data_IF_906081090661
#
_entry.id   IF_906081090661
#
_cell.length_a   1.000
_cell.length_b   1.000
_cell.length_c   1.000
_cell.angle_alpha   90.00
_cell.angle_beta   90.00
_cell.angle_gamma   90.00
#
_symmetry.space_group_name_H-M   'P 1'
#
loop_
_entity.id
_entity.type
_entity.pdbx_description
1 polymer ?
#
# COMPACT_ATOMS: atom_id res chain seq x y z
N UNK A 1 -7.87 -21.18 -22.69
CA UNK A 1 -7.57 -20.04 -21.31
C UNK A 1 -7.90 -18.61 -22.40
N UNK A 2 -7.94 -18.42 -23.54
CA UNK A 2 -7.25 -17.35 -23.53
C UNK A 2 -8.77 -15.65 -23.94
N UNK A 3 -9.86 -16.30 -24.45
CA UNK A 3 -10.51 -15.04 -25.16
C UNK A 3 -11.55 -14.34 -23.92
N UNK A 4 -11.53 -15.20 -23.22
CA UNK A 4 -12.72 -14.75 -21.87
C UNK A 4 -11.50 -14.06 -20.89
N UNK A 5 -10.79 -14.19 -20.54
CA UNK A 5 -9.18 -13.36 -20.01
C UNK A 5 -9.46 -11.87 -20.47
N UNK A 6 -8.96 -12.25 -22.46
CA UNK A 6 -9.02 -10.87 -22.92
C UNK A 6 -9.92 -10.07 -22.77
N UNK A 7 -11.03 -10.42 -22.86
CA UNK A 7 -12.17 -9.64 -22.83
C UNK A 7 -12.64 -8.83 -21.40
N UNK A 8 -12.20 -9.97 -20.50
CA UNK A 8 -12.47 -9.39 -18.75
C UNK A 8 -11.50 -7.95 -18.82
N UNK A 9 -10.09 -8.35 -19.57
CA UNK A 9 -9.08 -7.53 -19.22
C UNK A 9 -9.42 -6.34 -19.90
N UNK A 10 -10.47 -6.24 -20.97
CA UNK A 10 -10.29 -5.28 -21.93
C UNK A 10 -11.31 -4.53 -21.24
N UNK A 11 -12.90 -5.01 -21.05
CA UNK A 11 -13.82 -4.56 -20.08
C UNK A 11 -13.03 -3.83 -18.28
N UNK A 12 -12.18 -4.57 -18.01
CA UNK A 12 -11.70 -3.76 -17.29
C UNK A 12 -10.48 -2.64 -17.60
N UNK A 13 -9.57 -2.18 -18.31
CA UNK A 13 -9.27 -1.25 -18.69
C UNK A 13 -9.65 -0.04 -19.30
N UNK A 14 -11.06 -0.45 -19.88
CA UNK A 14 -11.48 0.32 -20.52
C UNK A 14 -12.90 1.13 -19.31
N UNK A 15 -12.45 0.19 -17.96
CA UNK A 15 -14.10 1.00 -17.10
C UNK A 15 -12.75 1.95 -16.11
N UNK A 16 -11.47 1.87 -16.32
CA UNK A 16 -10.55 2.76 -15.13
C UNK A 16 -9.87 3.52 -16.31
N UNK A 17 -10.26 4.01 -17.26
CA UNK A 17 -9.31 5.08 -17.86
C UNK A 17 -9.67 6.56 -17.20
N UNK A 18 -9.01 6.95 -15.73
CA UNK A 18 -9.19 7.80 -15.09
C UNK A 18 -8.12 8.76 -15.96
N UNK A 19 -8.48 10.23 -16.04
CA UNK A 19 -7.52 11.24 -16.66
C UNK A 19 -6.46 11.46 -15.90
N UNK A 20 -5.19 11.86 -15.67
CA UNK A 20 -4.53 12.11 -14.98
C UNK A 20 -4.76 13.61 -14.32
N UNK A 21 -5.02 14.36 -14.96
CA UNK A 21 -5.49 15.83 -15.38
C UNK A 21 -6.09 16.13 -13.94
N UNK A 22 -7.64 15.24 -13.87
CA UNK A 22 -8.74 15.08 -13.18
C UNK A 22 -8.22 15.06 -11.59
N UNK A 23 -7.32 14.02 -11.64
CA UNK A 23 -6.70 13.44 -10.40
C UNK A 23 -5.71 14.14 -9.61
N UNK A 24 -5.10 15.10 -10.77
CA UNK A 24 -3.96 16.19 -10.20
C UNK A 24 -4.57 17.60 -9.31
N UNK A 25 -5.67 17.29 -10.48
CA UNK A 25 -6.76 19.10 -10.34
C UNK A 25 -7.30 19.02 -8.97
N UNK A 26 -7.66 17.60 -8.55
CA UNK A 26 -8.47 17.37 -7.36
C UNK A 26 -7.46 16.93 -5.77
N UNK A 27 -6.10 16.83 -6.10
CA UNK A 27 -5.60 16.06 -5.32
C UNK A 27 -4.21 17.73 -4.54
N UNK A 28 -4.99 18.08 -3.00
CA UNK A 28 -4.60 18.90 -2.10
C UNK A 28 -2.77 18.65 -1.85
N UNK A 29 -2.17 19.94 -2.07
CA UNK A 29 -0.86 19.58 -1.46
C UNK A 29 -0.65 18.52 -0.20
N UNK A 30 -0.16 17.61 -0.28
CA UNK A 30 -0.07 16.39 0.98
C UNK A 30 1.29 16.29 1.05
N UNK A 31 1.85 16.02 2.14
CA UNK A 31 2.67 14.91 2.34
C UNK A 31 2.61 13.63 3.20
N UNK A 32 3.14 12.94 2.01
CA UNK A 32 2.49 11.64 1.99
C UNK A 32 3.77 10.24 2.41
N UNK A 33 3.02 9.60 3.19
CA UNK A 33 4.33 8.61 3.63
C UNK A 33 4.20 7.26 2.58
N UNK A 34 5.12 6.88 1.89
CA UNK A 34 4.88 5.47 1.07
C UNK A 34 5.80 4.68 1.83
N UNK A 35 5.51 3.46 2.05
CA UNK A 35 5.93 1.98 2.12
C UNK A 35 6.47 1.54 1.33
N UNK A 36 7.36 0.37 0.97
CA UNK A 36 8.07 0.14 -0.49
C UNK A 36 7.99 0.62 -1.10
N UNK A 37 8.53 1.86 -1.24
CA UNK A 37 8.58 2.94 -2.52
C UNK A 37 9.55 2.62 -3.77
N UNK A 38 10.29 1.84 -3.34
CA UNK A 38 11.28 1.53 -4.46
C UNK A 38 10.81 0.35 -5.35
N UNK A 39 10.01 -0.06 -5.48
CA UNK A 39 9.79 -0.76 -6.93
C UNK A 39 7.79 -0.79 -7.30
N UNK A 40 7.94 -1.21 -8.17
CA UNK A 40 6.19 -1.83 -8.47
C UNK A 40 5.02 -0.41 -8.32
N UNK A 41 4.18 -0.77 -7.52
CA UNK A 41 3.09 0.23 -7.05
C UNK A 41 3.73 1.48 -6.25
N UNK A 42 4.44 1.16 -5.49
CA UNK A 42 5.05 2.02 -4.34
C UNK A 42 6.07 3.05 -5.57
N UNK A 43 6.72 2.71 -6.41
CA UNK A 43 7.57 3.51 -6.88
C UNK A 43 6.59 4.27 -8.24
N UNK A 44 5.77 4.06 -8.26
CA UNK A 44 4.90 4.45 -9.40
C UNK A 44 3.85 5.83 -8.68
N UNK A 45 3.25 5.45 -7.04
CA UNK A 45 2.75 6.01 -6.21
C UNK A 45 3.92 7.62 -6.33
N UNK A 46 4.69 7.06 -5.70
CA UNK A 46 6.24 8.25 -5.66
C UNK A 46 6.26 9.16 -6.38
N UNK A 47 6.46 8.55 -7.44
CA UNK A 47 6.31 9.21 -8.86
C UNK A 47 5.53 10.27 -8.45
N UNK A 48 4.38 9.81 -8.79
CA UNK A 48 2.96 10.72 -9.34
C UNK A 48 2.60 11.44 -8.14
N UNK A 49 2.97 10.92 -7.08
CA UNK A 49 2.77 12.28 -6.24
C UNK A 49 3.86 13.72 -6.25
N UNK A 50 4.78 13.12 -6.21
CA UNK A 50 5.95 14.30 -6.69
C UNK A 50 5.56 15.25 -7.72
N UNK A 51 5.59 14.29 -8.85
CA UNK A 51 4.43 15.59 -10.28
C UNK A 51 3.17 16.01 -9.55
N UNK A 52 2.30 15.58 -9.02
CA UNK A 52 1.21 16.24 -8.27
C UNK A 52 1.29 17.40 -7.58
N UNK A 53 2.98 18.02 -6.78
CA UNK A 53 3.61 18.85 -5.97
C UNK A 53 3.20 18.54 -4.51
N UNK A 54 3.32 16.92 -4.65
CA UNK A 54 2.97 16.96 -3.43
C UNK A 54 4.73 16.23 -2.50
N UNK A 55 4.83 16.12 -1.24
CA UNK A 55 5.84 15.71 -1.05
C UNK A 55 6.09 14.54 -0.24
N UNK A 56 7.12 13.75 -0.73
CA UNK A 56 7.09 12.38 -0.13
C UNK A 56 8.05 11.50 0.54
N UNK A 57 7.43 10.67 1.86
CA UNK A 57 8.44 10.14 2.60
C UNK A 57 8.41 8.95 2.05
N UNK A 58 9.03 8.21 1.46
CA UNK A 58 9.76 7.12 0.51
C UNK A 58 10.38 5.74 1.59
N UNK A 59 9.56 4.91 2.05
CA UNK A 59 10.84 3.77 2.60
C UNK A 59 10.64 2.65 1.70
N UNK A 60 12.00 1.70 1.81
CA UNK A 60 12.37 0.87 1.04
C UNK A 60 13.32 0.09 2.08
N UNK A 61 13.25 -1.56 1.17
CA UNK A 61 14.09 -2.67 2.19
C UNK A 61 15.43 -2.70 2.40
N UNK A 62 15.62 -3.20 0.69
CA UNK A 62 17.67 -3.34 0.03
C UNK A 62 17.47 -2.43 -0.67
N UNK A 63 16.90 -2.50 -1.59
CA UNK A 63 17.61 -1.35 -3.27
C UNK A 63 16.87 -0.19 -3.36
N UNK A 64 17.83 0.95 -3.35
CA UNK A 64 16.94 2.79 -3.17
C UNK A 64 17.57 2.96 -4.65
N UNK A 65 18.24 2.50 -5.67
CA UNK A 65 18.61 2.91 -6.95
C UNK A 65 17.36 3.56 -7.88
N UNK A 66 15.77 2.96 -7.62
CA UNK A 66 15.11 3.77 -8.26
C UNK A 66 14.81 4.56 -7.55
N UNK A 67 14.42 4.77 -6.24
CA UNK A 67 14.05 6.39 -5.53
C UNK A 67 15.29 7.17 -5.89
N UNK A 68 16.53 7.10 -5.85
CA UNK A 68 17.96 8.22 -6.26
C UNK A 68 17.73 8.72 -7.24
N UNK A 69 17.39 7.77 -8.61
CA UNK A 69 17.44 7.92 -9.69
C UNK A 69 16.40 9.46 -9.88
N UNK A 70 15.18 9.99 -9.23
CA UNK A 70 14.06 10.84 -8.55
C UNK A 70 14.37 11.95 -8.19
N UNK A 71 14.93 12.82 -8.62
CA UNK A 71 15.63 14.25 -8.82
C UNK A 71 14.95 15.00 -8.26
N UNK A 72 14.16 15.08 -7.34
CA UNK A 72 13.25 15.96 -6.65
C UNK A 72 13.36 16.10 -5.33
N UNK A 73 13.35 17.34 -4.79
CA UNK A 73 13.67 18.00 -3.73
C UNK A 73 12.71 17.88 -2.82
N UNK A 74 11.35 17.34 -2.79
CA UNK A 74 10.21 17.20 -1.74
C UNK A 74 10.00 15.63 -1.84
N UNK A 75 11.33 14.98 -2.16
CA UNK A 75 11.35 13.34 -1.60
C UNK A 75 12.20 13.19 -0.63
N UNK A 76 12.02 13.03 0.56
CA UNK A 76 12.64 11.86 1.20
C UNK A 76 13.18 10.26 1.69
N UNK A 77 13.98 9.80 1.26
CA UNK A 77 14.06 8.45 1.74
C UNK A 77 14.41 7.65 3.17
N UNK A 78 13.82 6.57 3.30
CA UNK A 78 14.55 5.96 4.44
C UNK A 78 14.29 4.18 4.26
N UNK A 79 15.59 3.60 4.76
CA UNK A 79 15.85 2.65 4.89
C UNK A 79 14.70 1.75 6.08
N UNK A 80 13.69 1.03 5.30
CA UNK A 80 12.89 0.65 6.63
C UNK A 80 12.84 -0.99 6.04
N UNK A 81 12.91 -2.06 6.78
CA UNK A 81 12.93 -3.19 6.68
C UNK A 81 12.13 -3.78 7.34
N UNK A 82 10.67 -3.87 6.91
CA UNK A 82 9.07 -4.44 7.71
C UNK A 82 8.98 -6.18 8.52
N UNK A 83 10.22 -6.64 7.52
CA UNK A 83 10.16 -8.21 8.07
C UNK A 83 10.59 -8.23 9.45
N UNK A 84 10.81 -7.43 10.07
CA UNK A 84 11.49 -7.07 11.65
C UNK A 84 10.58 -5.74 12.03
N UNK A 85 10.01 -5.95 13.24
CA UNK A 85 9.15 -5.33 14.10
C UNK A 85 9.69 -4.32 14.91
N UNK A 86 11.07 -4.76 15.19
CA UNK A 86 12.07 -3.75 15.54
C UNK A 86 12.91 -2.54 14.75
N UNK A 87 12.69 -3.00 13.65
CA UNK A 87 13.49 -2.27 12.97
C UNK A 87 12.46 -1.18 12.21
N UNK A 88 11.32 -0.99 12.08
CA UNK A 88 10.41 -0.21 12.44
C UNK A 88 10.40 0.82 13.17
N UNK A 89 10.88 0.75 14.46
CA UNK A 89 10.85 1.76 15.35
C UNK A 89 12.03 2.78 15.47
N UNK A 90 12.90 2.51 14.32
CA UNK A 90 13.86 3.50 13.76
C UNK A 90 13.32 4.81 12.81
N UNK A 91 11.88 4.20 12.15
CA UNK A 91 11.19 5.28 11.56
C UNK A 91 10.71 6.22 12.35
N UNK A 92 10.71 6.14 13.89
CA UNK A 92 10.39 7.38 14.77
C UNK A 92 11.69 8.31 14.43
N UNK A 93 12.61 8.28 14.36
CA UNK A 93 13.08 9.93 13.92
C UNK A 93 13.19 10.15 12.44
N UNK A 94 13.06 9.54 11.40
CA UNK A 94 12.81 9.74 10.54
C UNK A 94 11.55 10.70 9.95
N UNK A 95 10.40 10.12 11.39
CA UNK A 95 9.84 10.80 10.65
C UNK A 95 9.11 12.13 11.54
N UNK A 96 9.91 12.24 12.56
CA UNK A 96 10.24 13.08 13.66
C UNK A 96 9.79 14.45 13.49
N UNK A 97 8.88 15.26 13.98
CA UNK A 97 8.66 16.80 13.75
C UNK A 97 7.88 16.94 12.00
N UNK A 98 7.64 16.01 11.34
CA UNK A 98 7.26 15.76 9.57
C UNK A 98 5.94 15.90 9.80
N UNK A 99 5.18 17.15 9.28
CA UNK A 99 3.70 16.57 8.71
C UNK A 99 3.51 15.65 7.78
N UNK A 100 3.06 14.84 7.87
CA UNK A 100 2.30 12.99 7.41
C UNK A 100 0.58 13.14 7.66
N UNK A 101 0.31 13.57 6.30
CA UNK A 101 -0.98 13.74 5.91
C UNK A 101 -1.66 12.47 5.40
N UNK A 102 -1.34 11.66 4.81
CA UNK A 102 -1.95 10.38 4.39
C UNK A 102 -0.53 9.42 4.52
N UNK A 103 -0.74 7.98 5.18
CA UNK A 103 0.01 6.92 4.82
C UNK A 103 -0.24 6.26 3.97
N UNK A 104 0.73 5.76 3.20
CA UNK A 104 0.01 4.34 2.08
C UNK A 104 1.08 3.37 2.69
N UNK A 105 0.30 2.17 3.56
CA UNK A 105 0.95 1.10 3.69
C UNK A 105 1.02 0.21 2.52
N UNK A 106 2.02 0.19 1.45
CA UNK A 106 1.92 -0.94 0.50
C UNK A 106 2.83 -1.38 0.19
N UNK A 107 4.26 -1.73 1.07
CA UNK A 107 4.96 -2.47 1.39
C UNK A 107 4.40 -3.86 1.59
N UNK A 108 4.83 -5.11 0.46
CA UNK A 108 4.32 -6.26 1.03
C UNK A 108 5.41 -7.47 -0.01
N UNK A 109 5.03 -8.40 0.33
CA UNK A 109 5.44 -9.91 0.11
C UNK A 109 4.65 -11.06 -0.66
N UNK A 110 5.06 -11.86 -1.00
CA UNK A 110 4.26 -12.76 -1.52
C UNK A 110 4.66 -13.66 -0.99
N UNK A 111 5.18 -13.80 0.08
CA UNK A 111 5.88 -14.99 1.28
C UNK A 111 6.57 -16.16 0.47
N UNK A 112 7.17 -16.18 -0.22
CA UNK A 112 8.10 -16.82 -1.10
C UNK A 112 7.24 -18.30 -1.92
N UNK A 113 7.47 -19.35 -2.54
CA UNK A 113 7.10 -20.28 -3.21
C UNK A 113 6.16 -21.54 -2.29
N UNK A 114 6.71 -21.43 -1.67
CA UNK A 114 6.14 -23.10 -0.45
C UNK A 114 4.86 -22.33 0.07
N UNK A 115 4.10 -22.69 -0.35
CA UNK A 115 2.60 -21.83 0.03
C UNK A 115 1.48 -23.03 0.13
N UNK A 116 1.27 -23.81 -0.18
CA UNK A 116 0.29 -25.01 -0.50
C UNK A 116 0.19 -25.79 0.98
N UNK A 117 -1.43 -26.69 1.13
CA UNK A 117 -1.21 -27.36 1.80
C UNK A 117 -0.07 -28.97 2.40
N UNK A 118 0.64 -29.36 2.90
CA UNK A 118 1.98 -30.00 3.54
C UNK A 118 2.78 -29.20 2.72
N UNK A 119 3.06 -28.16 2.18
CA UNK A 119 3.99 -27.39 1.74
C UNK A 119 4.26 -26.05 1.89
N UNK A 120 3.91 -25.54 3.43
CA UNK A 120 4.12 -24.25 3.96
C UNK A 120 5.48 -24.11 4.49
N UNK A 121 6.33 -23.13 4.38
CA UNK A 121 7.07 -22.94 4.46
C UNK A 121 6.80 -22.05 5.62
N UNK A 122 7.12 -22.20 7.19
CA UNK A 122 6.90 -21.26 8.10
C UNK A 122 7.07 -20.33 8.19
N UNK A 123 8.75 -20.21 8.00
CA UNK A 123 9.70 -19.06 8.72
C UNK A 123 9.22 -17.75 7.49
N UNK A 124 8.88 -18.28 6.29
CA UNK A 124 8.53 -16.89 5.76
C UNK A 124 6.94 -16.50 5.80
N UNK A 125 6.19 -17.23 6.31
CA UNK A 125 5.11 -16.91 6.79
C UNK A 125 5.18 -15.86 7.89
N UNK A 126 6.08 -15.67 8.96
CA UNK A 126 6.27 -15.23 9.84
C UNK A 126 6.75 -13.94 8.94
N UNK A 127 7.96 -14.22 8.39
CA UNK A 127 8.37 -12.67 7.51
C UNK A 127 7.18 -12.01 6.71
N UNK A 128 6.47 -12.83 6.17
CA UNK A 128 5.18 -12.38 5.46
C UNK A 128 4.07 -11.81 6.32
N UNK A 129 3.54 -12.71 7.44
CA UNK A 129 2.93 -11.61 8.66
C UNK A 129 3.20 -10.50 9.14
N UNK A 130 4.58 -10.05 9.27
CA UNK A 130 5.14 -8.61 9.33
C UNK A 130 5.40 -7.70 8.60
N UNK A 131 5.31 -8.36 7.51
CA UNK A 131 5.38 -7.48 6.31
C UNK A 131 3.98 -6.89 6.04
N UNK A 132 3.49 -7.72 5.79
CA UNK A 132 1.92 -7.52 5.21
C UNK A 132 0.97 -7.58 6.06
N UNK A 133 0.93 -7.72 7.29
CA UNK A 133 0.17 -7.49 8.06
C UNK A 133 0.43 -6.30 9.67
N UNK A 134 1.24 -6.67 10.27
CA UNK A 134 1.41 -6.32 11.80
C UNK A 134 2.08 -4.86 11.18
N UNK A 135 2.87 -4.47 9.98
CA UNK A 135 3.78 -3.53 10.11
C UNK A 135 2.67 -2.14 10.08
N UNK A 136 1.45 -2.57 9.46
CA UNK A 136 0.57 -1.07 9.55
C UNK A 136 0.17 -0.74 10.65
N UNK A 137 -0.36 -1.23 11.83
CA UNK A 137 -0.47 -1.34 12.96
C UNK A 137 0.98 -0.36 13.49
N UNK A 138 2.00 -0.83 13.72
CA UNK A 138 3.40 -0.29 13.90
C UNK A 138 3.27 0.99 13.13
N UNK A 139 3.29 1.22 12.07
CA UNK A 139 3.71 2.70 11.58
C UNK A 139 2.51 3.47 11.85
N UNK A 140 1.35 3.45 12.32
CA UNK A 140 0.45 4.22 12.35
C UNK A 140 0.26 4.47 13.53
N UNK A 141 0.89 3.86 14.90
CA UNK A 141 1.79 4.02 16.29
C UNK A 141 2.55 5.16 16.62
N UNK A 142 3.66 4.62 15.41
CA UNK A 142 4.89 5.77 15.06
C UNK A 142 4.37 6.97 14.50
N UNK A 143 3.47 6.98 13.35
CA UNK A 143 3.18 8.32 12.92
C UNK A 143 2.41 9.21 13.93
N UNK A 144 1.15 8.22 14.67
CA UNK A 144 0.49 9.68 15.48
C UNK A 144 1.37 9.91 16.52
N UNK A 145 2.61 8.96 16.95
CA UNK A 145 3.24 9.70 18.01
C UNK A 145 4.42 10.55 18.17
N UNK A 146 4.36 10.88 16.67
CA UNK A 146 6.10 10.72 16.62
C UNK A 146 6.46 11.99 15.24
N UNK A 147 5.36 11.79 14.42
CA UNK A 147 5.25 13.07 13.70
C UNK A 147 4.22 13.93 14.10
N UNK A 148 4.70 15.16 13.40
CA UNK A 148 4.04 16.59 13.70
C UNK A 148 1.91 16.22 13.83
N UNK A 149 1.99 16.47 15.33
CA UNK A 149 0.55 16.26 15.68
C UNK A 149 -0.65 16.82 15.23
N UNK A 150 -1.54 16.21 14.88
CA UNK A 150 -2.92 16.00 14.23
C UNK A 150 -2.79 16.48 12.91
N UNK A 151 -1.58 16.22 12.20
CA UNK A 151 -1.19 16.26 10.63
C UNK A 151 -1.62 14.67 9.93
N UNK A 152 -1.93 13.70 10.40
CA UNK A 152 -2.73 12.51 9.91
C UNK A 152 -3.60 12.88 9.37
N UNK A 153 -4.11 12.49 8.30
CA UNK A 153 -5.67 12.41 8.11
C UNK A 153 -6.58 10.80 7.34
N UNK A 154 -5.21 10.31 7.17
CA UNK A 154 -5.80 9.12 6.19
C UNK A 154 -4.83 7.85 6.06
N UNK A 155 -5.29 7.39 6.71
CA UNK A 155 -4.30 5.59 5.85
C UNK A 155 -5.49 4.40 5.00
N UNK A 156 -4.27 4.68 4.11
CA UNK A 156 -4.52 3.59 2.88
C UNK A 156 -3.64 2.08 3.14
N UNK A 157 -4.31 1.14 2.87
CA UNK A 157 -3.80 -0.25 3.50
C UNK A 157 -3.79 -0.97 1.84
N UNK A 158 -2.87 -0.91 0.74
CA UNK A 158 -2.36 -1.76 0.05
C UNK A 158 -2.70 -3.27 -0.06
N UNK A 159 -4.14 -3.89 -0.33
CA UNK A 159 -4.86 -5.20 -0.13
C UNK A 159 -4.58 -5.96 -1.30
N UNK A 160 -5.68 -6.94 -1.14
CA UNK A 160 -5.77 -7.71 -2.84
C UNK A 160 -6.60 -8.36 -3.03
N UNK A 161 -7.37 -8.64 -3.78
CA UNK A 161 -8.75 -9.07 -3.65
C UNK A 161 -8.33 -10.58 -3.49
N UNK A 162 -7.40 -11.40 -3.17
CA UNK A 162 -6.66 -12.44 -2.39
C UNK A 162 -6.76 -12.57 -0.81
N UNK A 163 -7.52 -11.16 -0.48
CA UNK A 163 -7.97 -11.21 1.02
C UNK A 163 -9.32 -11.50 1.42
N UNK A 164 -9.72 -11.89 0.13
CA UNK A 164 -11.58 -12.24 0.26
C UNK A 164 -11.69 -13.44 0.49
N UNK A 165 -12.03 -13.99 1.70
CA UNK A 165 -13.03 -15.45 1.69
C UNK A 165 -13.82 -16.09 0.80
N UNK A 166 -14.82 -14.82 0.63
CA UNK A 166 -15.88 -15.01 -0.34
C UNK A 166 -15.37 -15.29 -1.97
N UNK A 167 -14.37 -14.78 -2.29
CA UNK A 167 -13.32 -14.53 -3.59
C UNK A 167 -12.84 -16.09 -3.53
N UNK A 168 -12.52 -16.51 -2.61
CA UNK A 168 -11.63 -17.69 -2.68
C UNK A 168 -12.10 -19.45 -3.20
N UNK A 169 -11.65 -19.65 -4.35
CA UNK A 169 -12.20 -20.65 -4.93
C UNK A 169 -11.24 -21.43 -5.49
N UNK A 170 -9.56 -21.29 -5.03
CA UNK A 170 -8.76 -22.08 -5.63
C UNK A 170 -7.94 -23.00 -4.37
N UNK A 171 -8.28 -22.48 -3.35
CA UNK A 171 -7.20 -22.92 -2.29
C UNK A 171 -5.95 -21.97 -2.90
N UNK A 172 -4.81 -22.86 -2.20
CA UNK A 172 -3.70 -22.72 -2.02
C UNK A 172 -3.32 -21.29 -1.70
N UNK A 173 -1.82 -20.71 -2.08
CA UNK A 173 -1.50 -19.71 -1.26
C UNK A 173 -1.76 -19.04 -0.05
N UNK A 174 -1.54 -20.25 1.08
CA UNK A 174 -2.14 -19.83 2.19
C UNK A 174 -1.26 -18.78 2.86
N UNK A 175 -0.04 -18.44 2.63
CA UNK A 175 0.64 -17.28 3.57
C UNK A 175 0.07 -15.81 2.93
N UNK A 176 0.11 -15.87 1.27
CA UNK A 176 -0.24 -14.29 0.87
C UNK A 176 -1.86 -13.85 1.31
N UNK A 177 -2.32 -14.99 1.28
CA UNK A 177 -4.02 -14.88 1.27
C UNK A 177 -4.57 -14.89 2.92
N UNK A 178 -3.77 -15.67 3.64
CA UNK A 178 -3.90 -15.47 5.12
C UNK A 178 -3.29 -13.97 5.48
N UNK A 179 -2.23 -13.49 5.13
CA UNK A 179 -2.04 -12.28 5.82
C UNK A 179 -2.13 -10.91 4.88
N UNK A 180 -2.64 -11.10 4.04
CA UNK A 180 -4.09 -10.05 3.24
C UNK A 180 -5.42 -10.04 4.43
N UNK A 181 -5.91 -10.96 4.18
CA UNK A 181 -7.32 -11.22 5.33
C UNK A 181 -6.78 -10.65 6.59
N UNK A 182 -5.59 -10.92 6.70
CA UNK A 182 -5.31 -10.54 8.40
C UNK A 182 -5.28 -9.01 8.56
N UNK A 183 -4.51 -8.42 6.92
CA UNK A 183 -4.54 -7.11 6.83
C UNK A 183 -5.89 -6.12 7.11
N UNK A 184 -7.16 -7.13 6.08
CA UNK A 184 -8.62 -6.16 6.46
C UNK A 184 -8.47 -6.30 7.56
N UNK A 185 -8.56 -7.44 8.36
CA UNK A 185 -9.03 -7.19 9.33
C UNK A 185 -8.42 -6.26 10.55
N UNK A 186 -6.95 -6.07 10.85
CA UNK A 186 -6.32 -4.95 11.42
C UNK A 186 -7.12 -3.72 10.44
N UNK A 187 -6.92 -3.73 9.25
CA UNK A 187 -7.61 -2.40 8.25
C UNK A 187 -9.17 -1.66 9.57
N UNK A 188 -9.74 -2.72 9.50
CA UNK A 188 -10.88 -2.41 10.30
C UNK A 188 -11.52 -2.14 11.48
N UNK A 189 -10.22 -2.72 12.32
CA UNK A 189 -10.19 -2.35 13.83
C UNK A 189 -9.68 -1.03 13.75
N UNK A 190 -8.30 -0.43 12.78
CA UNK A 190 -7.76 0.50 12.92
C UNK A 190 -8.72 1.74 12.48
N UNK A 191 -9.99 1.19 11.47
CA UNK A 191 -10.50 2.53 10.71
C UNK A 191 -11.70 2.95 11.77
N UNK A 192 -11.92 2.23 13.35
CA UNK A 192 -12.60 2.36 14.65
C UNK A 192 -11.93 3.06 15.53
N UNK A 193 -10.77 2.52 15.47
CA UNK A 193 -9.94 3.03 16.76
C UNK A 193 -9.43 4.74 16.04
N UNK A 194 -8.90 4.39 14.99
CA UNK A 194 -8.27 5.70 14.71
C UNK A 194 -9.25 6.92 14.27
N UNK A 195 -10.45 6.74 14.13
CA UNK A 195 -11.69 7.52 13.49
C UNK A 195 -11.89 8.65 15.17
N UNK A 196 -12.52 7.20 16.14
CA UNK A 196 -12.76 7.53 17.55
C UNK A 196 -11.87 8.49 18.35
N UNK A 197 -10.61 8.11 18.47
CA UNK A 197 -9.69 8.84 19.10
C UNK A 197 -8.79 9.86 18.53
N UNK A 198 -8.63 10.38 17.10
CA UNK A 198 -7.86 11.01 16.00
C UNK A 198 -8.70 11.30 15.21
N UNK A 199 -9.82 11.32 14.53
CA UNK A 199 -10.68 11.21 13.34
C UNK A 199 -10.05 11.15 11.99
N UNK A 200 -9.57 10.41 12.35
CA UNK A 200 -8.27 9.57 10.62
C UNK A 200 -9.31 8.83 10.39
N UNK A 201 -9.31 8.78 8.68
CA UNK A 201 -9.99 7.61 8.16
C UNK A 201 -9.02 6.76 7.59
N UNK A 202 -9.55 5.26 7.61
CA UNK A 202 -8.84 4.46 7.27
C UNK A 202 -9.40 3.15 6.11
N UNK A 203 -8.55 2.96 4.79
CA UNK A 203 -9.72 2.07 4.00
C UNK A 203 -8.77 1.28 3.40
N UNK A 204 -8.59 0.00 3.03
CA UNK A 204 -7.81 -0.84 2.29
C UNK A 204 -8.37 -0.94 0.45
N UNK A 205 -7.13 -1.04 -0.28
CA UNK A 205 -8.12 -1.39 -1.82
C UNK A 205 -7.07 -2.46 -2.34
N UNK A 206 -7.67 -2.99 -3.18
CA UNK A 206 -7.17 -4.18 -4.44
C UNK A 206 -7.06 -3.21 -5.32
N UNK A 207 -5.68 -2.97 -5.62
CA UNK A 207 -4.66 -2.25 -6.59
C UNK A 207 -4.92 -3.10 -7.82
N UNK A 208 -6.19 -3.96 -8.12
CA UNK A 208 -5.78 -4.82 -9.16
C UNK A 208 -4.77 -5.77 -9.60
N UNK A 209 -5.36 -6.41 -10.47
CA UNK A 209 -3.95 -7.03 -11.46
C UNK A 209 -2.84 -6.81 -11.83
N UNK A 210 -1.86 -6.15 -11.38
CA UNK A 210 -1.15 -5.21 -11.28
C UNK A 210 0.45 -5.76 -11.92
N UNK A 211 0.85 -5.48 -13.34
CA UNK A 211 2.14 -5.89 -13.66
C UNK A 211 3.23 -5.42 -12.72
N UNK A 212 4.03 -6.08 -11.58
CA UNK A 212 5.20 -6.13 -10.87
C UNK A 212 6.33 -7.13 -11.24
N UNK A 213 7.28 -7.27 -10.37
CA UNK A 213 8.09 -8.34 -9.71
C UNK A 213 7.33 -9.31 -9.06
N UNK A 214 6.92 -8.99 -8.40
CA UNK A 214 5.85 -10.37 -7.71
C UNK A 214 4.28 -10.90 -8.67
N UNK A 215 4.03 -10.02 -9.82
CA UNK A 215 2.88 -10.63 -10.83
C UNK A 215 3.54 -10.13 -12.12
N UNK A 216 4.39 -11.23 -13.03
CA UNK A 216 4.71 -10.71 -13.80
C UNK A 216 3.89 -10.32 -15.38
N UNK A 217 2.94 -11.33 -15.01
CA UNK A 217 1.70 -11.32 -16.20
C UNK A 217 0.50 -10.55 -15.44
N UNK A 218 0.87 -9.32 -14.89
CA UNK A 218 0.02 -8.37 -14.63
C UNK A 218 -0.64 -7.72 -15.77
N UNK A 219 -1.97 -7.62 -16.24
CA UNK A 219 -2.50 -6.69 -17.49
C UNK A 219 -2.58 -5.22 -17.04
N UNK A 220 -2.39 -4.79 -15.81
CA UNK A 220 -2.52 -3.30 -15.14
C UNK A 220 -1.29 -2.80 -15.32
N UNK A 221 -0.68 -1.74 -15.88
CA UNK A 221 0.54 -0.90 -15.58
C UNK A 221 0.71 0.09 -13.78
N UNK A 222 1.96 -0.17 -14.07
CA UNK A 222 1.75 0.32 -12.58
C UNK A 222 1.60 2.18 -12.09
N UNK A 223 1.70 2.75 -12.95
CA UNK A 223 0.66 4.23 -13.41
C UNK A 223 -0.46 3.89 -13.08
N UNK A 224 -0.77 3.27 -13.80
CA UNK A 224 -2.49 3.07 -13.91
C UNK A 224 -3.37 2.82 -12.53
N UNK A 225 -2.50 1.67 -12.05
CA UNK A 225 -2.73 1.44 -10.62
C UNK A 225 -2.70 2.29 -9.39
N UNK A 226 -1.39 3.33 -9.60
CA UNK A 226 -1.24 4.30 -8.74
C UNK A 226 -2.32 5.27 -9.25
N UNK A 227 -2.42 5.78 -10.04
CA UNK A 227 -3.46 6.90 -10.24
C UNK A 227 -4.75 6.38 -9.86
N UNK A 228 -5.39 5.31 -10.19
CA UNK A 228 -6.61 4.66 -9.46
C UNK A 228 -6.37 5.06 -7.69
N UNK A 229 -5.06 4.61 -7.19
CA UNK A 229 -5.27 4.42 -5.64
C UNK A 229 -5.33 6.08 -5.46
N UNK A 230 -4.64 7.00 -6.21
CA UNK A 230 -4.56 8.58 -5.61
C UNK A 230 -5.98 9.37 -6.07
N UNK A 231 -6.55 8.27 -7.26
CA UNK A 231 -8.49 8.99 -7.18
C UNK A 231 -9.07 8.72 -5.68
N UNK A 232 -8.80 7.86 -5.65
CA UNK A 232 -10.00 7.17 -4.14
C UNK A 232 -9.44 8.33 -3.00
N UNK A 233 -8.07 8.69 -2.76
CA UNK A 233 -7.53 9.58 -1.68
C UNK A 233 -8.50 10.32 -1.53
N UNK A 234 -10.00 10.78 -2.72
CA UNK A 234 -10.59 12.33 -2.32
C UNK A 234 -12.15 11.16 -1.34
N UNK A 235 -12.02 10.31 -1.30
CA UNK A 235 -13.24 9.49 -1.22
C UNK A 235 -12.77 8.67 0.25
N UNK A 236 -11.54 9.46 1.08
CA UNK A 236 -11.47 9.29 2.08
C UNK A 236 -12.41 8.91 3.36
N UNK A 237 -13.44 9.80 3.41
CA UNK A 237 -14.82 9.80 3.98
C UNK A 237 -15.85 8.56 3.72
N UNK A 238 -16.35 8.92 2.49
CA UNK A 238 -17.13 7.69 2.15
C UNK A 238 -16.54 5.80 1.97
N UNK A 239 -15.01 5.63 2.15
CA UNK A 239 -14.33 4.82 1.85
C UNK A 239 -14.21 4.33 3.31
N UNK A 240 -13.87 5.15 4.40
CA UNK A 240 -13.52 4.81 5.75
C UNK A 240 -14.40 3.16 5.75
N UNK A 241 -13.37 2.52 6.75
CA UNK A 241 -13.86 1.09 6.91
C UNK A 241 -14.12 0.28 5.88
N UNK A 242 -13.65 0.79 5.01
CA UNK A 242 -13.99 -0.38 3.25
C UNK A 242 -13.10 -0.93 3.06
N UNK A 243 -13.40 -2.02 2.53
CA UNK A 243 -12.24 -2.81 1.36
C UNK A 243 -12.61 -2.52 -0.38
N UNK A 244 -12.23 -2.10 -0.93
CA UNK A 244 -12.74 -1.41 -2.10
C UNK A 244 -11.59 -1.90 -3.38
#
# INVERSE_FOLDING_TARGET
MGIRRIIKNYIYRKKFKIKEKEVKDNLKKQSILVTGANSGIGLALTKKFLDFNNSVSATYNQNKDNLIQIKKKDLDIFQCDQSKIENIDNLKNFVKDKSINVVINNAGTWGGQNQNFNNIDYENFTTALNVNAISIIKICEIIINHSKKDSLNLVVNISSLYSSTEHNTTGTNYIYKGTKSLMNSFSKNLSIDLKNNYGINVFSVDPGQVKTKMNPYGPLATNQAALKIINLLKFGNELHGKFV
#
